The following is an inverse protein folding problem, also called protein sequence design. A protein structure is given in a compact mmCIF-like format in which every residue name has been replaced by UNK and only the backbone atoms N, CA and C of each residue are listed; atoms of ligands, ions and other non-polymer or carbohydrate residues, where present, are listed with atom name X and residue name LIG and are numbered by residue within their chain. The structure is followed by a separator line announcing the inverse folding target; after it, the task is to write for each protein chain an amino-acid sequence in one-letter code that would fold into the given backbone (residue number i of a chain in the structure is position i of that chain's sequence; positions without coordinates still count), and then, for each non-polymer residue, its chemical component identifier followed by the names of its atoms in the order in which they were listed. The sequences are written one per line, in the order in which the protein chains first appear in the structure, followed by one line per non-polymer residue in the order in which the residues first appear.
data_IF_496494371885
#
_entry.id   IF_496494371885
#
_cell.length_a   1.000
_cell.length_b   1.000
_cell.length_c   1.000
_cell.angle_alpha   90.00
_cell.angle_beta   90.00
_cell.angle_gamma   90.00
#
_symmetry.space_group_name_H-M   'P 1'
#
loop_
_entity.id
_entity.type
_entity.pdbx_description
1 polymer ?
#
# COMPACT_ATOMS: atom_id res chain seq x y z
N UNK A 1 -26.45 10.18 -9.81
CA UNK A 1 -25.39 11.36 -9.07
C UNK A 1 -23.85 11.68 -9.76
N UNK A 2 -23.92 12.48 -10.19
CA UNK A 2 -23.96 13.19 -11.12
C UNK A 2 -21.99 12.55 -11.34
N UNK A 3 -21.27 12.16 -10.13
CA UNK A 3 -20.21 11.30 -11.02
C UNK A 3 -20.57 9.75 -11.37
N UNK A 4 -21.65 8.94 -10.94
CA UNK A 4 -21.50 8.03 -12.00
C UNK A 4 -22.11 8.37 -13.22
N UNK A 5 -22.74 8.93 -13.83
CA UNK A 5 -22.93 9.38 -14.95
C UNK A 5 -21.50 9.75 -15.49
N UNK A 6 -20.73 10.42 -15.07
CA UNK A 6 -19.43 11.18 -15.81
C UNK A 6 -18.20 9.52 -15.46
N UNK A 7 -18.20 8.50 -14.88
CA UNK A 7 -17.11 7.67 -14.38
C UNK A 7 -18.28 6.47 -14.99
N UNK A 8 -19.21 6.53 -15.70
CA UNK A 8 -19.66 5.28 -16.87
C UNK A 8 -20.37 3.92 -15.30
N UNK A 9 -20.32 4.27 -14.42
CA UNK A 9 -19.60 3.03 -12.97
C UNK A 9 -21.87 3.43 -12.20
N UNK A 10 -21.89 2.35 -11.70
CA UNK A 10 -23.32 2.35 -11.32
C UNK A 10 -23.19 3.07 -9.57
N UNK A 11 -24.10 3.99 -9.42
CA UNK A 11 -23.94 4.56 -7.92
C UNK A 11 -23.36 3.51 -6.61
N UNK A 12 -23.89 2.26 -6.28
CA UNK A 12 -23.13 1.47 -5.96
C UNK A 12 -21.93 1.04 -5.75
N UNK A 13 -21.73 0.87 -6.69
CA UNK A 13 -19.96 0.70 -7.11
C UNK A 13 -18.84 1.79 -5.87
N UNK A 14 -19.38 3.71 -6.85
CA UNK A 14 -18.97 4.43 -6.30
C UNK A 14 -18.84 4.27 -4.35
N UNK A 15 -19.99 4.33 -4.27
CA UNK A 15 -20.36 4.41 -2.87
C UNK A 15 -19.72 3.12 -2.16
N UNK A 16 -19.22 2.17 -2.59
CA UNK A 16 -18.34 1.21 -2.27
C UNK A 16 -17.06 1.72 -2.35
N UNK A 17 -16.64 2.44 -3.51
CA UNK A 17 -15.08 2.67 -3.24
C UNK A 17 -14.87 3.69 -2.34
N UNK A 18 -16.04 4.78 -2.43
CA UNK A 18 -15.46 5.67 -1.39
C UNK A 18 -15.79 5.24 0.11
N UNK A 19 -16.81 4.23 0.33
CA UNK A 19 -16.41 3.68 1.95
C UNK A 19 -15.08 2.91 2.19
N UNK A 20 -14.61 2.05 0.86
CA UNK A 20 -13.86 1.46 1.11
C UNK A 20 -12.27 2.80 1.49
N UNK A 21 -12.35 3.76 1.01
CA UNK A 21 -11.22 4.57 0.97
C UNK A 21 -11.64 5.76 2.59
N UNK A 22 -12.90 5.85 2.67
CA UNK A 22 -13.13 6.72 4.22
C UNK A 22 -12.32 5.78 5.08
N UNK A 23 -12.78 4.33 5.48
CA UNK A 23 -11.96 3.53 6.03
C UNK A 23 -10.53 3.92 6.31
N UNK A 24 -10.28 3.33 5.09
CA UNK A 24 -8.56 3.70 5.27
C UNK A 24 -8.23 4.97 5.36
N UNK A 25 -8.83 5.70 5.41
CA UNK A 25 -8.30 7.31 6.05
C UNK A 25 -8.14 7.44 7.15
N UNK A 26 -9.46 6.41 7.78
CA UNK A 26 -10.04 6.78 9.00
C UNK A 26 -9.04 5.79 10.13
N UNK A 27 -8.29 4.80 9.48
CA UNK A 27 -7.35 3.92 10.14
C UNK A 27 -6.07 4.64 9.90
N UNK A 28 -5.86 4.67 11.79
CA UNK A 28 -4.87 5.78 12.16
C UNK A 28 -3.37 4.79 11.48
N UNK A 29 -2.99 5.47 11.22
CA UNK A 29 -1.55 5.36 10.52
C UNK A 29 -0.49 4.93 11.93
N UNK A 30 -0.03 3.76 12.10
CA UNK A 30 1.37 3.85 12.99
C UNK A 30 2.21 3.97 12.86
N UNK A 31 3.39 4.30 13.28
CA UNK A 31 5.16 4.18 12.69
C UNK A 31 5.23 2.58 12.60
N UNK A 32 4.75 1.95 13.37
CA UNK A 32 5.41 -0.03 12.51
C UNK A 32 4.25 0.06 11.11
N UNK A 33 3.31 0.94 10.71
CA UNK A 33 2.69 0.26 9.71
C UNK A 33 3.35 1.38 8.59
N UNK A 34 4.41 2.24 8.46
CA UNK A 34 4.75 2.74 7.60
C UNK A 34 6.21 2.12 7.54
N UNK A 35 6.91 1.72 8.48
CA UNK A 35 8.27 0.89 8.48
C UNK A 35 8.09 0.29 7.49
N UNK A 36 8.70 0.40 6.36
CA UNK A 36 9.28 -0.45 5.21
C UNK A 36 10.17 -0.59 5.61
N UNK A 37 10.71 -1.74 5.85
CA UNK A 37 12.60 -2.04 6.05
C UNK A 37 12.75 -2.74 7.64
N UNK A 38 13.86 -2.52 7.93
CA UNK A 38 14.92 -3.02 9.32
C UNK A 38 15.58 -2.07 9.46
N UNK A 39 16.64 -2.18 10.61
CA UNK A 39 17.03 -1.83 10.44
C UNK A 39 18.75 -2.69 10.30
N UNK A 40 19.73 -2.14 10.11
CA UNK A 40 20.80 -3.12 9.66
C UNK A 40 21.55 -3.11 10.71
N UNK A 41 23.07 -4.06 11.16
CA UNK A 41 23.61 -4.30 12.01
C UNK A 41 24.26 -3.30 13.02
N UNK A 42 24.27 -2.66 12.62
CA UNK A 42 24.99 -1.01 12.57
C UNK A 42 24.10 0.19 13.13
N UNK A 43 23.03 -0.20 13.51
CA UNK A 43 21.91 0.65 13.73
C UNK A 43 21.01 1.50 12.59
N UNK A 44 21.63 1.73 11.33
CA UNK A 44 20.70 2.18 10.09
C UNK A 44 19.65 1.66 9.70
N UNK A 45 18.98 2.62 9.84
CA UNK A 45 17.50 2.25 8.98
C UNK A 45 17.65 1.74 7.47
N UNK A 46 17.16 0.83 6.99
CA UNK A 46 17.35 0.21 5.28
C UNK A 46 16.08 0.58 5.09
N UNK A 47 16.47 2.18 4.02
CA UNK A 47 15.65 2.43 3.47
C UNK A 47 15.04 1.67 1.84
N UNK A 48 14.01 1.40 1.62
CA UNK A 48 13.29 0.59 0.78
C UNK A 48 12.96 2.00 -0.17
N UNK A 49 13.34 1.68 -1.45
CA UNK A 49 12.59 2.76 -3.10
C UNK A 49 11.31 1.58 -3.35
N UNK A 50 9.91 2.10 -3.02
CA UNK A 50 8.95 1.15 -3.51
C UNK A 50 9.04 2.33 -5.16
N UNK A 51 9.33 1.63 -6.05
CA UNK A 51 9.07 2.37 -7.01
C UNK A 51 7.54 1.61 -7.20
N UNK A 52 6.94 2.58 -8.64
CA UNK A 52 5.09 2.51 -8.95
C UNK A 52 5.12 1.66 -9.41
N UNK A 53 6.09 0.59 -10.55
CA UNK A 53 6.12 -0.67 -10.56
C UNK A 53 5.33 -2.26 -9.60
N UNK A 54 5.84 -1.81 -8.41
CA UNK A 54 5.52 -2.52 -7.64
C UNK A 54 4.80 -2.00 -6.82
N UNK A 55 3.90 -1.03 -6.62
CA UNK A 55 2.74 -1.06 -6.07
C UNK A 55 1.86 -1.99 -6.34
N UNK A 56 1.12 -2.66 -5.17
CA UNK A 56 0.04 -3.61 -4.94
C UNK A 56 0.68 -4.98 -5.73
N UNK A 57 1.98 -5.07 -5.38
CA UNK A 57 2.88 -6.58 -5.99
C UNK A 57 3.12 -7.05 -4.76
N UNK A 58 3.35 -8.81 -4.54
CA UNK A 58 3.94 -9.23 -3.32
C UNK A 58 5.03 -9.72 -3.92
N UNK A 59 6.33 -9.54 -3.19
CA UNK A 59 7.22 -9.89 -3.26
C UNK A 59 6.89 -12.10 -3.18
N UNK A 60 6.87 -12.22 -4.08
CA UNK A 60 6.61 -14.05 -4.81
C UNK A 60 8.32 -14.47 -4.72
N UNK A 61 8.24 -14.99 -3.14
CA UNK A 61 9.58 -15.82 -3.40
C UNK A 61 9.54 -16.87 -1.88
N UNK A 62 8.94 -18.13 -2.35
CA UNK A 62 9.06 -19.19 -0.81
C UNK A 62 10.40 -19.19 -1.22
N UNK A 63 11.21 -19.16 -0.27
CA UNK A 63 12.73 -19.91 0.35
C UNK A 63 13.85 -19.25 -0.34
N UNK A 64 14.23 -18.00 -0.77
CA UNK A 64 14.92 -17.45 -0.70
C UNK A 64 14.79 -16.05 -0.62
N UNK A 65 16.05 -16.19 0.78
CA UNK A 65 16.56 -14.37 1.44
C UNK A 65 17.46 -14.33 0.30
N UNK A 66 17.13 -12.89 -0.46
CA UNK A 66 18.08 -12.12 -0.92
C UNK A 66 19.26 -11.47 -0.06
N UNK A 67 20.35 -12.03 0.28
CA UNK A 67 21.72 -11.73 0.33
C UNK A 67 21.52 -10.42 0.07
N UNK A 68 21.30 -9.35 1.09
CA UNK A 68 21.57 -7.46 0.51
C UNK A 68 23.65 -7.50 0.74
N UNK A 69 23.73 -6.62 -0.55
CA UNK A 69 25.06 -6.28 -0.67
C UNK A 69 25.15 -4.99 0.23
#
# INVERSE_FOLDING_TARGET
MQIAETVGVSPKAITLVLNDRYQLLQEDLKEDDVQIGGVDPDGNPIVVEIDKSKFGKRKGSRGHRADGV
#
